data_IF_012279198722
#
_entry.id   IF_012279198722
#
_cell.length_a   1.000
_cell.length_b   1.000
_cell.length_c   1.000
_cell.angle_alpha   90.00
_cell.angle_beta   90.00
_cell.angle_gamma   90.00
#
_symmetry.space_group_name_H-M   'P 1'
#
loop_
_entity.id
_entity.type
_entity.pdbx_description
1 polymer ?
#
# COMPACT_ATOMS: atom_id res chain seq x y z
N UNK A 1 77.78 2.33 44.13
CA UNK A 1 76.96 2.64 42.88
C UNK A 1 76.22 1.59 42.31
N UNK A 2 75.24 1.44 42.84
CA UNK A 2 73.75 0.16 42.71
C UNK A 2 73.14 1.01 41.45
N UNK A 3 72.62 0.49 40.41
CA UNK A 3 72.43 0.88 38.85
C UNK A 3 70.89 0.10 39.41
N UNK A 4 69.35 0.73 39.49
CA UNK A 4 67.94 -0.30 39.49
C UNK A 4 67.37 0.46 38.22
N UNK A 5 67.37 -1.34 37.72
CA UNK A 5 66.71 -1.30 36.24
C UNK A 5 65.13 -1.37 36.72
N UNK A 6 64.47 -0.52 35.92
CA UNK A 6 63.24 -0.73 36.21
C UNK A 6 62.68 -1.44 34.55
N UNK A 7 62.76 -2.58 34.98
CA UNK A 7 61.87 -3.11 34.27
C UNK A 7 60.11 -2.82 34.08
N UNK A 8 59.66 -2.12 33.24
CA UNK A 8 58.15 -1.80 32.80
C UNK A 8 57.72 -3.02 32.13
N UNK A 9 56.63 -3.30 33.26
CA UNK A 9 55.70 -4.26 32.35
C UNK A 9 54.95 -3.64 31.36
N UNK A 10 54.73 -3.70 30.16
CA UNK A 10 54.20 -4.20 29.23
C UNK A 10 52.75 -4.89 29.08
N UNK A 11 51.79 -4.18 29.95
CA UNK A 11 50.75 -4.83 29.88
C UNK A 11 50.29 -5.12 28.36
N UNK A 12 50.39 -6.60 27.68
CA UNK A 12 49.99 -6.82 26.20
C UNK A 12 47.74 -6.70 26.61
N UNK A 13 47.90 -5.60 25.70
CA UNK A 13 46.52 -5.14 25.98
C UNK A 13 45.87 -5.70 24.62
N UNK A 14 46.40 -6.73 24.10
CA UNK A 14 45.58 -6.81 22.45
C UNK A 14 44.91 -7.58 22.59
N UNK A 15 44.22 -8.26 23.23
CA UNK A 15 43.22 -9.55 22.89
C UNK A 15 41.68 -8.92 23.82
N UNK A 16 41.64 -7.76 24.34
CA UNK A 16 40.48 -7.71 25.04
C UNK A 16 39.39 -6.14 24.03
N UNK A 17 40.32 -5.74 22.97
CA UNK A 17 40.00 -4.84 22.22
C UNK A 17 39.63 -5.65 20.80
N UNK A 18 39.94 -6.56 20.62
CA UNK A 18 39.46 -7.42 19.50
C UNK A 18 38.09 -8.03 20.01
N UNK A 19 37.98 -8.76 20.87
CA UNK A 19 36.72 -9.16 21.64
C UNK A 19 35.74 -8.16 21.57
N UNK A 20 35.66 -7.28 22.14
CA UNK A 20 35.10 -5.85 21.97
C UNK A 20 34.31 -5.91 20.47
N UNK A 21 35.52 -5.14 19.59
CA UNK A 21 35.10 -4.86 18.42
C UNK A 21 34.01 -6.26 17.52
N UNK A 22 34.13 -7.64 17.77
CA UNK A 22 33.39 -8.64 17.64
C UNK A 22 32.01 -8.79 18.41
N UNK A 23 32.05 -8.29 19.61
CA UNK A 23 31.14 -8.31 20.64
C UNK A 23 29.95 -6.89 19.85
N UNK A 24 30.72 -5.74 19.57
CA UNK A 24 30.09 -4.43 18.80
C UNK A 24 29.75 -4.94 17.80
N UNK A 25 30.14 -5.71 16.91
CA UNK A 25 29.53 -5.63 15.35
C UNK A 25 28.18 -6.64 15.42
N UNK A 26 28.54 -7.63 16.79
CA UNK A 26 27.66 -8.64 16.41
C UNK A 26 26.22 -8.22 17.30
N UNK A 27 26.46 -7.34 17.89
CA UNK A 27 25.15 -6.69 18.74
C UNK A 27 24.56 -5.46 17.43
N UNK A 28 25.60 -4.97 16.72
CA UNK A 28 24.88 -3.88 15.85
C UNK A 28 23.65 -4.81 14.34
N UNK A 29 24.57 -5.89 14.66
CA UNK A 29 24.04 -6.88 13.54
C UNK A 29 22.79 -7.38 14.18
N UNK A 30 22.39 -7.69 15.16
CA UNK A 30 21.32 -7.65 15.74
C UNK A 30 20.13 -6.77 16.00
N UNK A 31 20.22 -5.38 15.99
CA UNK A 31 19.97 -4.46 15.99
C UNK A 31 19.18 -3.96 14.80
N UNK A 32 20.04 -4.38 13.49
CA UNK A 32 19.79 -4.05 12.58
C UNK A 32 18.32 -5.08 11.63
N UNK A 33 18.45 -6.53 12.69
CA UNK A 33 17.29 -7.36 12.02
C UNK A 33 15.77 -6.93 12.43
N UNK A 34 16.16 -6.15 14.02
CA UNK A 34 14.76 -5.95 14.57
C UNK A 34 14.45 -4.80 13.72
N UNK A 35 15.30 -3.91 12.78
CA UNK A 35 15.01 -2.11 12.36
C UNK A 35 14.24 -2.73 11.12
N UNK A 36 14.75 -3.70 10.46
CA UNK A 36 13.86 -3.85 9.07
C UNK A 36 12.41 -4.93 9.29
N UNK A 37 11.96 -5.17 10.70
CA UNK A 37 10.73 -5.79 10.69
C UNK A 37 9.78 -4.50 10.58
N UNK A 38 10.48 -3.92 11.54
CA UNK A 38 9.31 -2.33 11.74
C UNK A 38 8.96 -1.24 10.45
N UNK A 39 10.28 -1.36 9.84
CA UNK A 39 9.91 -0.67 8.11
C UNK A 39 9.40 -1.27 7.13
N UNK A 40 9.23 -2.86 7.34
CA UNK A 40 8.10 -3.21 6.57
C UNK A 40 6.81 -3.05 7.07
N UNK A 41 6.86 -3.78 8.13
CA UNK A 41 5.16 -3.08 8.40
C UNK A 41 4.81 -1.86 8.26
N UNK A 42 5.30 -0.61 8.63
CA UNK A 42 5.21 0.64 8.00
C UNK A 42 4.63 0.82 6.87
N UNK A 43 5.63 0.13 5.83
CA UNK A 43 5.39 0.61 4.51
C UNK A 43 3.99 -0.51 4.20
N UNK A 44 3.79 -1.68 4.83
CA UNK A 44 2.57 -2.59 3.85
C UNK A 44 1.56 -1.60 4.71
N UNK A 45 1.26 -0.92 5.88
CA UNK A 45 0.41 -0.39 5.96
C UNK A 45 0.06 0.88 5.32
N UNK A 46 1.10 1.63 5.25
CA UNK A 46 0.79 2.82 4.16
C UNK A 46 0.57 2.23 2.62
N UNK A 47 0.57 1.38 2.04
CA UNK A 47 0.22 0.95 0.98
C UNK A 47 -1.12 0.85 1.08
N UNK A 48 -1.87 -0.03 2.31
CA UNK A 48 -3.23 -0.12 2.41
C UNK A 48 -4.24 1.21 2.49
N UNK A 49 -3.16 1.82 3.29
CA UNK A 49 -4.25 3.15 3.83
C UNK A 49 -4.52 4.08 2.03
N UNK A 50 -3.12 3.67 1.69
CA UNK A 50 -3.41 3.75 0.17
C UNK A 50 -4.26 3.42 -0.85
N UNK A 51 -4.37 2.65 -1.01
CA UNK A 51 -5.70 1.25 -1.63
C UNK A 51 -6.74 1.61 -0.88
N UNK A 52 -7.46 1.71 0.20
CA UNK A 52 -8.49 2.26 0.61
C UNK A 52 -8.43 3.55 0.30
N UNK A 53 -8.14 4.66 0.38
CA UNK A 53 -8.32 5.78 -0.35
C UNK A 53 -8.59 5.97 -1.80
N UNK A 54 -7.38 5.20 -2.51
CA UNK A 54 -7.66 4.98 -3.85
C UNK A 54 -8.92 4.61 -4.50
N UNK A 55 -9.56 3.31 -4.01
CA UNK A 55 -10.64 2.12 -3.97
C UNK A 55 -12.00 3.09 -3.81
N UNK A 56 -12.03 4.10 -2.62
CA UNK A 56 -13.40 4.91 -2.37
C UNK A 56 -13.22 5.87 -2.88
N UNK A 57 -12.27 6.53 -3.64
CA UNK A 57 -12.05 7.66 -4.65
C UNK A 57 -13.07 7.22 -6.10
N UNK A 58 -12.47 6.15 -6.25
CA UNK A 58 -12.98 5.57 -7.84
C UNK A 58 -14.60 5.05 -7.64
N UNK A 59 -14.64 4.86 -6.41
CA UNK A 59 -16.14 4.03 -6.46
C UNK A 59 -17.10 5.59 -5.72
N UNK A 60 -16.48 6.54 -5.13
CA UNK A 60 -17.47 7.44 -5.29
C UNK A 60 -17.49 8.15 -6.77
N UNK A 61 -16.84 8.06 -7.64
CA UNK A 61 -16.63 8.87 -8.76
C UNK A 61 -17.71 8.16 -9.36
N UNK A 62 -17.41 6.30 -9.54
CA UNK A 62 -18.64 5.69 -10.19
C UNK A 62 -20.06 6.34 -9.54
N UNK A 63 -20.41 6.45 -8.25
CA UNK A 63 -21.56 7.19 -7.84
C UNK A 63 -21.84 8.43 -8.34
N UNK A 64 -20.85 9.46 -8.62
CA UNK A 64 -20.99 10.57 -9.01
C UNK A 64 -21.33 10.50 -10.61
N UNK A 65 -20.74 9.66 -11.20
CA UNK A 65 -20.96 9.35 -12.64
C UNK A 65 -22.61 8.45 -13.23
N UNK A 66 -22.89 7.70 -12.49
CA UNK A 66 -24.18 6.98 -12.03
C UNK A 66 -25.34 8.25 -12.00
N UNK A 67 -24.90 8.67 -10.79
CA UNK A 67 -26.37 10.01 -10.65
C UNK A 67 -26.68 10.77 -11.19
N UNK A 68 -25.68 11.32 -12.13
CA UNK A 68 -25.28 12.82 -12.90
C UNK A 68 -25.88 12.22 -14.08
N UNK A 69 -26.40 11.03 -14.53
CA UNK A 69 -26.43 10.07 -15.78
C UNK A 69 -27.84 10.86 -16.08
N UNK A 70 -28.20 11.78 -17.39
CA UNK A 70 -29.44 12.42 -18.15
C UNK A 70 -30.21 10.95 -18.09
N UNK A 71 -31.57 11.68 -18.02
CA UNK A 71 -32.60 11.40 -18.07
C UNK A 71 -33.16 9.99 -16.67
N UNK A 72 -34.09 8.74 -17.14
CA UNK A 72 -34.57 8.38 -16.17
C UNK A 72 -34.29 7.13 -16.28
N UNK A 73 -33.32 6.28 -17.00
CA UNK A 73 -32.05 5.57 -17.17
C UNK A 73 -30.95 5.61 -16.56
N UNK A 74 -30.49 5.23 -15.23
CA UNK A 74 -28.94 5.79 -15.11
C UNK A 74 -28.21 4.76 -15.68
N UNK A 75 -27.26 4.75 -15.57
CA UNK A 75 -25.59 4.01 -16.54
C UNK A 75 -24.91 3.98 -15.81
N UNK A 76 -23.97 2.94 -15.66
CA UNK A 76 -22.81 2.89 -15.14
C UNK A 76 -21.71 3.61 -16.21
N UNK A 77 -20.43 3.85 -15.64
CA UNK A 77 -19.39 4.03 -16.99
C UNK A 77 -19.25 2.33 -17.32
N UNK A 78 -18.36 2.50 -18.38
CA UNK A 78 -18.15 1.13 -19.18
C UNK A 78 -16.58 1.30 -18.70
N UNK A 79 -15.74 2.19 -18.91
CA UNK A 79 -14.23 2.32 -18.13
C UNK A 79 -14.15 3.48 -17.23
N UNK A 80 -13.06 3.06 -16.51
CA UNK A 80 -12.56 4.44 -15.61
C UNK A 80 -11.98 5.78 -16.16
N UNK A 81 -11.61 5.65 -17.23
CA UNK A 81 -11.47 6.85 -18.29
C UNK A 81 -12.70 7.71 -18.61
N UNK A 82 -14.05 7.09 -18.32
CA UNK A 82 -15.35 7.87 -18.58
C UNK A 82 -15.10 8.62 -17.31
N UNK A 83 -14.79 8.54 -15.91
CA UNK A 83 -14.64 9.07 -15.21
C UNK A 83 -13.80 10.37 -15.00
N UNK A 84 -12.44 10.26 -15.86
CA UNK A 84 -11.99 11.90 -16.28
C UNK A 84 -12.34 12.25 -17.27
N UNK A 85 -13.30 12.29 -17.97
CA UNK A 85 -13.97 12.94 -19.06
C UNK A 85 -15.08 12.40 -19.76
N UNK A 86 -15.96 12.55 -18.78
CA UNK A 86 -17.64 12.58 -19.14
C UNK A 86 -17.90 13.61 -20.03
N UNK A 87 -17.96 12.99 -21.59
CA UNK A 87 -18.71 13.86 -22.62
C UNK A 87 -20.89 13.69 -22.88
N UNK A 88 -21.06 13.60 -21.86
CA UNK A 88 -22.49 13.23 -21.46
C UNK A 88 -23.20 14.40 -21.85
N UNK A 89 -22.52 15.22 -21.23
CA UNK A 89 -23.03 16.37 -21.08
C UNK A 89 -22.70 17.40 -22.33
N UNK A 90 -23.19 19.16 -22.24
CA UNK A 90 -22.65 19.83 -23.10
C UNK A 90 -21.16 20.41 -22.43
N UNK A 91 -21.38 20.26 -21.52
CA UNK A 91 -19.67 20.84 -21.16
C UNK A 91 -19.04 19.49 -20.60
N UNK A 92 -18.14 19.24 -20.33
CA UNK A 92 -17.26 18.48 -20.05
C UNK A 92 -17.15 18.56 -18.38
N UNK A 93 -17.62 17.21 -17.67
CA UNK A 93 -17.47 16.82 -16.18
C UNK A 93 -16.34 15.66 -16.07
N UNK A 94 -15.67 16.49 -14.97
CA UNK A 94 -14.50 15.07 -14.23
C UNK A 94 -15.23 14.26 -13.05
N UNK A 95 -15.87 13.51 -12.91
CA UNK A 95 -15.76 12.59 -11.65
C UNK A 95 -14.57 12.07 -11.00
N UNK A 96 -13.73 11.96 -11.39
CA UNK A 96 -12.32 11.76 -11.15
C UNK A 96 -10.99 12.42 -11.43
N UNK A 97 -9.86 12.71 -10.50
CA UNK A 97 -9.06 13.90 -10.97
C UNK A 97 -8.28 13.25 -11.92
N UNK A 98 -7.63 12.13 -11.29
CA UNK A 98 -6.74 10.76 -12.45
C UNK A 98 -7.02 9.15 -11.70
N UNK A 99 -6.92 8.06 -12.75
CA UNK A 99 -7.07 7.03 -11.86
C UNK A 99 -5.87 6.62 -11.48
N UNK A 100 -6.53 6.45 -9.69
CA UNK A 100 -5.59 6.10 -9.03
C UNK A 100 -5.16 4.32 -9.42
N UNK A 101 -3.26 4.42 -9.18
CA UNK A 101 -2.97 2.99 -9.43
C UNK A 101 -3.40 2.01 -8.17
N UNK A 102 -3.24 0.82 -8.21
CA UNK A 102 -3.67 0.12 -7.31
C UNK A 102 -2.08 -0.10 -7.26
N UNK A 103 -1.64 0.11 -5.49
CA UNK A 103 -0.49 -0.52 -5.23
C UNK A 103 0.31 -1.27 -4.72
N UNK A 104 -0.79 -2.50 -4.93
CA UNK A 104 -0.81 -3.94 -5.12
C UNK A 104 -0.74 -4.54 -6.27
N UNK A 105 -0.60 -4.14 -7.36
CA UNK A 105 -0.21 -4.15 -8.66
C UNK A 105 0.90 -3.77 -9.21
N UNK A 106 1.57 -4.29 -9.67
CA UNK A 106 3.11 -4.07 -10.61
C UNK A 106 2.10 -2.97 -11.52
N UNK A 107 1.26 -3.16 -12.75
CA UNK A 107 0.72 -2.18 -13.33
C UNK A 107 -0.08 -1.42 -12.87
N UNK A 108 0.15 -1.09 -11.24
CA UNK A 108 -1.51 -0.24 -11.08
C UNK A 108 -2.95 -0.55 -11.28
N UNK A 109 -2.85 -1.74 -12.05
CA UNK A 109 -4.00 -2.33 -12.43
C UNK A 109 -5.54 -2.54 -11.62
N UNK A 110 -6.67 -2.34 -11.88
CA UNK A 110 -8.05 -2.57 -10.89
C UNK A 110 -8.36 -3.79 -11.90
N UNK A 111 -8.65 -4.69 -10.98
CA UNK A 111 -9.99 -5.51 -11.60
C UNK A 111 -11.26 -4.77 -11.53
N UNK A 112 -11.87 -4.69 -12.21
CA UNK A 112 -13.38 -3.76 -12.38
C UNK A 112 -14.31 -4.90 -11.94
N UNK A 113 -15.40 -4.73 -11.18
CA UNK A 113 -16.43 -5.28 -10.39
C UNK A 113 -17.72 -4.85 -11.64
N UNK A 114 -18.37 -5.66 -12.40
CA UNK A 114 -19.37 -5.23 -13.28
C UNK A 114 -20.80 -4.94 -12.48
N UNK A 115 -21.24 -4.52 -13.15
CA UNK A 115 -22.37 -3.62 -12.58
C UNK A 115 -23.68 -4.33 -13.48
N UNK A 116 -25.06 -4.44 -13.12
CA UNK A 116 -26.18 -5.18 -13.51
C UNK A 116 -26.61 -4.23 -14.34
N UNK A 117 -26.93 -4.71 -15.25
CA UNK A 117 -27.26 -3.99 -16.90
C UNK A 117 -25.88 -3.68 -17.27
N UNK A 118 -25.35 -3.52 -17.10
CA UNK A 118 -23.62 -3.39 -18.18
C UNK A 118 -22.62 -1.82 -17.32
N UNK A 119 -21.29 -2.04 -17.73
CA UNK A 119 -20.38 -0.90 -16.91
C UNK A 119 -19.93 -1.38 -16.21
N UNK A 120 -18.98 -0.74 -15.32
CA UNK A 120 -18.24 -0.99 -14.15
C UNK A 120 -18.99 -0.19 -12.98
N UNK A 121 -19.95 -1.05 -12.25
CA UNK A 121 -20.39 -0.68 -10.16
C UNK A 121 -18.94 -0.31 -9.32
N UNK A 122 -17.62 -1.49 -10.02
CA UNK A 122 -16.53 -0.72 -8.42
C UNK A 122 -15.54 -1.12 -9.14
N UNK A 123 -14.64 -1.09 -7.95
CA UNK A 123 -13.32 -1.52 -8.29
C UNK A 123 -12.82 -2.74 -6.79
N UNK A 124 -11.67 -3.71 -7.40
CA UNK A 124 -11.73 -5.09 -6.63
C UNK A 124 -9.81 -4.70 -6.97
N UNK A 125 -9.21 -5.13 -5.67
CA UNK A 125 -7.70 -5.15 -5.70
C UNK A 125 -7.59 -6.67 -4.42
N UNK A 126 -6.84 -7.76 -5.22
CA UNK A 126 -6.71 -8.74 -4.43
C UNK A 126 -4.54 -8.39 -3.77
N UNK A 127 -5.05 -7.88 -2.27
CA UNK A 127 -4.10 -8.02 -1.04
C UNK A 127 -3.20 -9.69 -0.68
N UNK A 128 -2.41 -9.73 -0.92
CA UNK A 128 -1.32 -10.86 -0.36
C UNK A 128 -0.69 -10.58 0.63
N UNK A 129 -1.02 -10.92 2.07
CA UNK A 129 -0.29 -10.90 2.99
C UNK A 129 0.68 -11.84 3.03
N UNK A 130 2.13 -11.41 3.13
CA UNK A 130 3.02 -12.44 4.04
C UNK A 130 3.00 -13.44 5.33
N UNK A 131 2.21 -13.02 5.75
CA UNK A 131 1.94 -13.83 6.93
C UNK A 131 0.34 -14.31 7.40
N UNK A 132 -0.23 -14.40 6.22
CA UNK A 132 -1.40 -15.24 6.21
C UNK A 132 -1.42 -15.97 5.02
N UNK A 133 -1.58 -17.34 4.96
CA UNK A 133 -2.01 -18.21 4.01
C UNK A 133 -2.88 -17.66 2.78
N UNK A 134 -4.27 -16.56 3.37
CA UNK A 134 -4.88 -16.93 2.26
C UNK A 134 -5.09 -15.29 1.66
N UNK A 135 -5.18 -14.55 0.44
CA UNK A 135 -4.96 -13.34 0.06
C UNK A 135 -6.71 -12.65 0.72
N UNK A 136 -6.44 -11.49 0.83
CA UNK A 136 -7.45 -10.78 1.26
C UNK A 136 -8.07 -9.94 -0.28
N UNK A 137 -9.50 -10.22 0.06
CA UNK A 137 -9.73 -9.44 -1.71
C UNK A 137 -10.83 -8.25 -0.76
N UNK A 138 -10.18 -6.68 -1.27
CA UNK A 138 -10.90 -5.33 -1.04
C UNK A 138 -11.23 -5.09 -2.57
N UNK A 139 -12.53 -4.82 -2.05
CA UNK A 139 -14.12 -4.78 -2.84
C UNK A 139 -14.47 -3.15 -2.63
N UNK A 140 -14.38 -2.42 -3.65
CA UNK A 140 -15.38 -0.92 -3.46
C UNK A 140 -16.11 -1.16 -4.35
N UNK A 141 -17.60 -1.03 -4.17
CA UNK A 141 -18.03 -0.56 -4.68
C UNK A 141 -19.51 0.38 -4.87
N UNK A 142 -19.84 0.98 -5.82
CA UNK A 142 -21.30 1.42 -5.78
C UNK A 142 -21.94 1.23 -5.59
N UNK A 143 -23.46 0.97 -4.92
CA UNK A 143 -24.38 0.66 -4.27
C UNK A 143 -25.49 1.27 -4.23
N UNK A 144 -26.69 1.41 -4.17
CA UNK A 144 -27.94 1.68 -3.96
C UNK A 144 -27.70 3.50 -3.28
N UNK A 145 -27.20 3.90 -4.23
CA UNK A 145 -26.68 5.60 -3.38
C UNK A 145 -25.25 5.00 -2.34
N UNK A 146 -24.86 4.40 -1.81
CA UNK A 146 -23.36 4.37 -1.01
C UNK A 146 -22.46 3.91 -1.45
N UNK A 147 -21.58 4.08 -0.73
CA UNK A 147 -20.08 2.92 -1.52
C UNK A 147 -19.82 2.46 -0.25
N UNK A 148 -19.82 1.10 -0.70
CA UNK A 148 -19.54 -0.29 0.41
C UNK A 148 -18.43 -0.58 -0.14
N UNK A 149 -17.46 -1.03 1.24
CA UNK A 149 -16.22 -1.83 1.13
C UNK A 149 -16.61 -2.56 1.76
N UNK A 150 -16.22 -4.03 1.10
CA UNK A 150 -16.26 -5.39 1.60
C UNK A 150 -14.72 -5.51 1.38
N UNK A 151 -14.27 -6.66 2.44
CA UNK A 151 -12.92 -7.40 2.39
C UNK A 151 -13.17 -8.99 3.34
N UNK A 152 -12.46 -9.57 1.82
CA UNK A 152 -13.23 -11.08 2.16
C UNK A 152 -12.04 -11.65 1.95
N UNK A 153 -11.53 -12.51 2.82
CA UNK A 153 -10.26 -14.05 2.89
C UNK A 153 -11.30 -14.94 1.85
N UNK A 154 -9.78 -14.98 1.24
CA UNK A 154 -10.34 -16.35 0.32
C UNK A 154 -9.57 -17.97 0.45
#
# INVERSE_FOLDING_TARGET
MAARSRAGSRFRQGGFTYLGVLLAVALIGLGLVTASEVWTTAAHRQKLEQLDFAGQQIAQAIGSYYESTPGLVKRYPRTLEELLDDRRFATVRRHLRQVFPNPFQERGRWELVPAPGGGVSGVRAVVSLQAVDAPLVHTFVYASSQVVHEVVGR
#
